data_IF_928350999207
#
_entry.id   IF_928350999207
#
_cell.length_a   1.000
_cell.length_b   1.000
_cell.length_c   1.000
_cell.angle_alpha   90.00
_cell.angle_beta   90.00
_cell.angle_gamma   90.00
#
_symmetry.space_group_name_H-M   'P 1'
#
loop_
_entity.id
_entity.type
_entity.pdbx_description
1 polymer ?
#
# COMPACT_ATOMS: atom_id res chain seq x y z
N UNK A 1 -16.12 -7.94 -8.81
CA UNK A 1 -14.86 -9.12 -8.93
C UNK A 1 -14.68 -8.89 -10.55
N UNK A 2 -14.97 -9.77 -11.17
CA UNK A 2 -14.72 -9.20 -12.95
C UNK A 2 -14.75 -8.16 -13.80
N UNK A 3 -15.44 -7.36 -13.45
CA UNK A 3 -15.19 -5.52 -13.76
C UNK A 3 -14.03 -5.19 -14.06
N UNK A 4 -13.28 -5.71 -12.40
CA UNK A 4 -12.17 -4.91 -11.59
C UNK A 4 -11.15 -5.37 -12.16
N UNK A 5 -11.14 -6.63 -12.32
CA UNK A 5 -10.21 -8.16 -13.63
C UNK A 5 -10.16 -7.46 -14.46
N UNK A 6 -11.31 -7.01 -15.66
CA UNK A 6 -11.26 -6.40 -16.38
C UNK A 6 -10.52 -5.25 -17.30
N UNK A 7 -10.73 -4.08 -16.07
CA UNK A 7 -9.81 -2.82 -16.19
C UNK A 7 -8.37 -3.27 -16.04
N UNK A 8 -8.46 -4.04 -14.76
CA UNK A 8 -6.80 -4.18 -15.11
C UNK A 8 -5.96 -4.78 -15.84
N UNK A 9 -6.78 -5.81 -16.69
CA UNK A 9 -6.18 -6.49 -18.21
C UNK A 9 -6.32 -5.33 -19.39
N UNK A 10 -7.36 -4.63 -18.96
CA UNK A 10 -7.24 -3.18 -20.11
C UNK A 10 -6.18 -2.48 -20.11
N UNK A 11 -5.44 -2.43 -18.94
CA UNK A 11 -4.39 -1.54 -18.71
C UNK A 11 -3.62 -1.63 -19.12
N UNK A 12 -3.39 -3.18 -18.74
CA UNK A 12 -1.60 -4.01 -18.91
C UNK A 12 -1.83 -4.20 -20.29
N UNK A 13 -2.62 -4.32 -21.43
CA UNK A 13 -2.46 -3.79 -22.96
C UNK A 13 -2.08 -2.98 -23.27
N UNK A 14 -2.39 -1.77 -23.04
CA UNK A 14 -1.41 -0.57 -23.23
C UNK A 14 -0.79 -0.06 -23.00
N UNK A 15 0.68 -0.68 -22.30
CA UNK A 15 1.32 0.46 -21.63
C UNK A 15 2.33 0.69 -22.74
N UNK A 16 3.07 1.78 -23.27
CA UNK A 16 3.39 2.27 -23.84
C UNK A 16 4.81 2.77 -22.95
N UNK A 17 4.41 3.18 -21.65
CA UNK A 17 5.91 3.01 -20.73
C UNK A 17 6.02 1.79 -19.93
N UNK A 18 7.06 1.32 -19.84
CA UNK A 18 7.83 0.17 -19.35
C UNK A 18 7.51 0.27 -17.54
N UNK A 19 6.67 1.03 -17.20
CA UNK A 19 6.81 1.34 -16.03
C UNK A 19 5.19 1.45 -15.52
N UNK A 20 4.30 1.21 -16.31
CA UNK A 20 2.60 1.41 -15.65
C UNK A 20 2.21 0.04 -14.73
N UNK A 21 2.88 -1.16 -14.64
CA UNK A 21 2.28 -2.25 -14.12
C UNK A 21 2.97 -1.73 -12.66
N UNK A 22 3.98 -1.12 -12.28
CA UNK A 22 4.31 -0.63 -10.71
C UNK A 22 3.69 0.53 -10.67
N UNK A 23 3.16 1.42 -11.11
CA UNK A 23 2.65 2.31 -10.95
C UNK A 23 1.24 2.02 -10.94
N UNK A 24 0.49 1.13 -11.33
CA UNK A 24 -0.73 1.00 -10.74
C UNK A 24 -0.69 0.03 -9.49
N UNK A 25 0.38 -0.70 -9.35
CA UNK A 25 0.84 -1.42 -7.84
C UNK A 25 0.97 -0.32 -6.79
N UNK A 26 1.69 0.52 -7.10
CA UNK A 26 1.37 1.90 -6.21
C UNK A 26 0.35 2.42 -5.85
N UNK A 27 -0.71 2.97 -6.52
CA UNK A 27 -2.19 3.23 -6.52
C UNK A 27 -3.17 2.72 -5.82
N UNK A 28 -2.87 1.12 -6.14
CA UNK A 28 -3.29 0.17 -5.57
C UNK A 28 -3.24 -0.06 -4.07
N UNK A 29 -1.86 -0.66 -4.20
CA UNK A 29 -1.29 -0.01 -2.08
C UNK A 29 -1.77 1.10 -1.68
N UNK A 30 -1.94 2.04 -2.09
CA UNK A 30 -2.22 3.09 -1.37
C UNK A 30 -3.65 3.07 -1.02
N UNK A 31 -4.77 2.75 -2.15
CA UNK A 31 -6.26 2.20 -1.35
C UNK A 31 -6.04 1.35 -0.37
N UNK A 32 -5.25 0.11 -0.30
CA UNK A 32 -5.40 -0.74 0.81
C UNK A 32 -4.76 0.12 2.36
N UNK A 33 -3.67 0.85 1.80
CA UNK A 33 -2.80 1.68 3.28
C UNK A 33 -4.47 2.09 4.30
N UNK A 34 -4.99 3.35 2.68
CA UNK A 34 -5.93 4.17 3.10
C UNK A 34 -7.24 3.20 3.87
N UNK A 35 -7.72 2.06 3.59
CA UNK A 35 -8.77 1.20 4.05
C UNK A 35 -8.35 0.58 5.68
N UNK A 36 -7.06 0.02 5.45
CA UNK A 36 -6.48 -0.61 6.80
C UNK A 36 -6.71 0.87 8.14
N UNK A 37 -6.21 2.34 7.64
CA UNK A 37 -6.26 3.14 8.56
C UNK A 37 -8.03 3.27 8.78
N UNK A 38 -8.65 3.09 7.95
CA UNK A 38 -10.75 3.33 7.92
C UNK A 38 -10.66 2.33 8.64
N UNK A 39 -10.41 1.21 8.74
CA UNK A 39 -10.73 -0.12 9.72
C UNK A 39 -10.22 0.01 11.28
N UNK A 40 -9.55 0.47 11.32
CA UNK A 40 -8.53 0.40 12.54
C UNK A 40 -9.09 2.01 13.28
N UNK A 41 -9.85 2.95 13.08
CA UNK A 41 -10.64 4.28 13.55
C UNK A 41 -12.24 3.70 13.63
N UNK A 42 -12.46 2.95 12.69
CA UNK A 42 -13.58 2.42 13.14
C UNK A 42 -13.96 1.50 14.00
N UNK A 43 -13.02 0.14 14.55
CA UNK A 43 -12.73 -0.23 15.47
C UNK A 43 -12.40 0.42 16.87
N UNK A 44 -11.83 1.76 16.72
CA UNK A 44 -11.82 2.51 18.37
C UNK A 44 -13.19 3.26 18.49
N UNK A 45 -13.67 3.66 17.20
CA UNK A 45 -15.15 3.82 17.29
C UNK A 45 -16.10 3.07 18.54
N UNK A 46 -16.32 1.87 17.61
CA UNK A 46 -16.92 0.74 18.03
C UNK A 46 -16.31 0.28 19.36
N UNK A 47 -15.31 0.22 19.75
CA UNK A 47 -15.06 -0.31 21.43
C UNK A 47 -15.28 0.58 22.24
N UNK A 48 -15.58 1.83 21.78
CA UNK A 48 -15.64 3.56 22.53
C UNK A 48 -17.39 3.13 22.96
N UNK A 49 -17.92 3.20 21.92
CA UNK A 49 -19.48 2.99 21.88
C UNK A 49 -19.95 1.32 22.71
N UNK A 50 -19.01 0.41 22.33
CA UNK A 50 -19.60 -0.48 23.43
C UNK A 50 -19.52 -0.51 24.74
N UNK A 51 -18.10 -0.08 25.08
CA UNK A 51 -17.67 0.28 26.75
C UNK A 51 -19.18 1.20 27.11
N UNK A 52 -19.34 2.44 26.12
CA UNK A 52 -19.95 3.25 26.92
C UNK A 52 -21.56 2.31 27.12
N UNK A 53 -22.01 1.82 26.46
CA UNK A 53 -23.12 1.57 26.64
C UNK A 53 -23.14 0.12 27.39
N UNK A 54 -21.70 -0.86 27.84
CA UNK A 54 -21.65 -1.13 28.80
C UNK A 54 -21.66 -0.68 30.61
N UNK A 55 -21.53 0.56 30.52
CA UNK A 55 -21.54 1.08 31.35
C UNK A 55 -22.80 1.72 32.42
N UNK A 56 -23.72 1.55 30.95
CA UNK A 56 -25.44 1.98 31.53
C UNK A 56 -25.84 0.79 31.85
N UNK A 57 -25.64 -0.71 31.73
CA UNK A 57 -25.93 -2.06 32.07
C UNK A 57 -26.19 -2.15 33.48
N UNK A 58 -27.19 -2.22 34.02
CA UNK A 58 -27.11 -2.22 35.42
C UNK A 58 -26.23 -4.02 36.14
N UNK A 59 -26.40 -5.07 35.22
CA UNK A 59 -25.38 -6.28 35.44
C UNK A 59 -24.12 -5.95 35.16
N UNK A 60 -24.07 -5.86 36.64
CA UNK A 60 -22.52 -5.53 37.12
C UNK A 60 -21.40 -6.83 36.66
N UNK A 61 -21.62 -7.96 35.77
CA UNK A 61 -20.90 -8.66 35.18
C UNK A 61 -20.67 -8.51 33.71
N UNK A 62 -21.58 -8.05 33.10
CA UNK A 62 -22.23 -7.35 31.68
C UNK A 62 -20.70 -6.56 31.62
N UNK A 63 -20.67 -5.14 32.60
CA UNK A 63 -20.06 -4.24 32.91
C UNK A 63 -18.51 -4.57 32.61
N UNK A 64 -18.05 -5.70 33.36
CA UNK A 64 -16.85 -6.61 33.87
C UNK A 64 -15.95 -6.96 32.13
N UNK A 65 -17.32 -8.05 31.43
CA UNK A 65 -16.75 -8.61 30.55
C UNK A 65 -16.27 -7.77 29.60
N UNK A 66 -17.48 -6.39 29.27
CA UNK A 66 -16.78 -5.39 28.24
C UNK A 66 -15.73 -4.50 28.53
N UNK A 67 -15.89 -4.29 29.61
CA UNK A 67 -14.33 -3.56 30.27
C UNK A 67 -12.94 -4.63 29.19
N UNK A 68 -13.16 -5.55 30.08
CA UNK A 68 -12.33 -6.40 29.59
C UNK A 68 -11.88 -6.64 27.81
N UNK A 69 -13.30 -6.80 27.32
CA UNK A 69 -13.23 -6.96 25.99
C UNK A 69 -13.02 -5.81 25.17
N UNK A 70 -13.54 -4.23 25.75
CA UNK A 70 -12.56 -3.26 25.68
C UNK A 70 -11.04 -3.08 25.51
N UNK A 71 -10.09 -3.40 26.97
CA UNK A 71 -9.24 -3.77 26.72
C UNK A 71 -8.38 -4.21 25.96
N UNK A 72 -9.21 -5.48 25.78
CA UNK A 72 -8.04 -6.61 24.29
C UNK A 72 -8.54 -5.58 23.10
N UNK A 73 -9.63 -5.05 22.73
CA UNK A 73 -9.60 -3.93 21.90
C UNK A 73 -8.24 -3.17 21.58
N UNK A 74 -8.00 -2.27 22.47
CA UNK A 74 -7.09 -1.37 22.77
C UNK A 74 -5.78 -1.70 22.25
N UNK A 75 -5.25 -2.98 22.85
CA UNK A 75 -4.66 -4.19 22.90
C UNK A 75 -3.83 -4.36 20.72
N UNK A 76 -5.19 -4.44 20.65
CA UNK A 76 -5.39 -4.91 19.21
C UNK A 76 -5.31 -3.77 18.18
N UNK A 77 -6.05 -2.93 18.38
CA UNK A 77 -6.06 -1.58 17.76
C UNK A 77 -4.07 -0.69 17.76
N UNK A 78 -3.90 -1.05 18.93
CA UNK A 78 -2.17 -0.68 18.80
C UNK A 78 -1.72 -1.38 18.09
N UNK A 79 -1.72 -3.01 18.04
CA UNK A 79 -0.75 -3.55 16.97
C UNK A 79 -1.43 -3.25 15.79
N UNK A 80 -2.00 -2.86 15.65
CA UNK A 80 -2.31 -2.53 13.89
C UNK A 80 -2.44 -1.16 13.60
N UNK A 81 -1.85 -0.28 14.16
CA UNK A 81 -1.44 0.64 14.23
C UNK A 81 0.29 0.65 14.13
N UNK A 82 0.77 0.12 14.46
CA UNK A 82 2.40 -0.59 14.76
C UNK A 82 2.36 -1.20 13.03
N UNK A 83 1.66 -2.10 12.42
CA UNK A 83 1.50 -2.50 11.51
C UNK A 83 1.19 -1.90 10.11
N UNK A 84 0.12 -0.74 10.70
CA UNK A 84 0.30 0.03 9.13
C UNK A 84 1.07 1.13 8.81
N UNK A 85 2.02 1.26 10.28
CA UNK A 85 3.25 2.26 10.05
C UNK A 85 3.95 0.93 9.37
N UNK A 86 4.22 -0.12 9.90
CA UNK A 86 5.55 -0.62 8.57
C UNK A 86 4.95 -1.14 7.38
N UNK A 87 3.64 -1.14 7.36
CA UNK A 87 2.65 -1.30 5.86
C UNK A 87 2.91 -0.27 5.33
N UNK A 88 3.24 1.08 5.42
CA UNK A 88 3.67 1.99 4.92
C UNK A 88 4.98 2.65 4.70
N UNK A 89 5.61 1.94 5.12
CA UNK A 89 7.31 2.15 5.05
C UNK A 89 7.16 0.85 3.36
N UNK A 90 6.55 -0.04 3.43
CA UNK A 90 6.72 -1.28 2.68
C UNK A 90 6.27 -0.89 1.76
N UNK A 91 4.82 -0.12 1.33
CA UNK A 91 4.52 0.63 -0.21
C UNK A 91 5.41 1.88 -0.38
N UNK A 92 6.09 2.19 0.29
CA UNK A 92 7.14 3.56 -0.19
C UNK A 92 8.39 2.99 -0.99
N UNK A 93 8.41 1.68 -0.54
CA UNK A 93 9.65 0.81 -1.29
C UNK A 93 9.58 0.53 -2.83
N UNK A 94 8.23 0.37 -3.45
CA UNK A 94 7.35 0.71 -4.46
C UNK A 94 7.62 1.73 -5.13
N UNK A 95 7.79 3.01 -4.50
CA UNK A 95 7.75 4.34 -5.45
C UNK A 95 9.77 4.19 -5.56
N UNK A 96 10.05 4.07 -4.70
CA UNK A 96 12.19 3.90 -4.72
C UNK A 96 12.17 2.76 -6.43
N UNK A 97 11.65 1.67 -5.81
CA UNK A 97 11.89 1.00 -6.91
C UNK A 97 11.86 1.47 -8.52
N UNK A 98 10.41 2.20 -8.76
CA UNK A 98 9.95 2.92 -10.02
C UNK A 98 11.03 4.02 -10.08
N UNK A 99 11.51 5.00 -9.34
CA UNK A 99 12.45 5.53 -8.94
C UNK A 99 13.69 5.22 -9.97
N UNK A 100 14.29 4.06 -9.35
CA UNK A 100 15.49 3.25 -9.68
C UNK A 100 15.48 2.52 -10.95
N UNK A 101 14.64 1.92 -11.22
CA UNK A 101 14.24 1.56 -12.80
C UNK A 101 13.76 2.54 -13.94
N UNK A 102 13.79 3.79 -13.35
CA UNK A 102 13.70 5.40 -14.39
C UNK A 102 15.33 5.71 -14.64
N UNK A 103 16.08 5.53 -13.89
CA UNK A 103 17.37 5.73 -14.00
C UNK A 103 17.93 4.99 -14.44
N UNK A 104 17.66 3.66 -14.31
CA UNK A 104 18.28 2.31 -15.12
C UNK A 104 18.39 2.68 -16.62
N UNK A 105 16.95 3.08 -16.83
CA UNK A 105 16.61 3.11 -18.39
C UNK A 105 17.11 4.37 -19.06
N UNK A 106 17.77 5.70 -18.29
CA UNK A 106 18.41 7.06 -18.74
C UNK A 106 19.82 6.40 -19.20
N UNK A 107 20.19 5.15 -18.16
CA UNK A 107 21.75 4.92 -18.02
C UNK A 107 21.89 4.13 -19.60
N UNK A 108 20.17 3.44 -19.37
CA UNK A 108 20.73 1.71 -20.86
C UNK A 108 20.29 3.19 -22.01
N UNK A 109 19.86 3.86 -21.90
CA UNK A 109 19.71 4.49 -23.45
C UNK A 109 21.59 5.65 -23.35
N UNK A 110 21.73 6.24 -22.72
CA UNK A 110 22.80 6.82 -22.91
C UNK A 110 24.12 5.99 -23.28
N UNK A 111 24.07 4.56 -22.91
CA UNK A 111 25.04 3.09 -23.48
C UNK A 111 24.79 2.79 -24.75
N UNK A 112 23.66 3.19 -25.25
CA UNK A 112 23.15 2.54 -26.45
C UNK A 112 23.38 3.65 -27.51
N UNK A 113 23.10 4.74 -26.82
CA UNK A 113 23.95 6.24 -28.13
C UNK A 113 25.16 5.86 -27.81
N UNK A 114 26.23 5.64 -26.83
CA UNK A 114 27.60 5.61 -26.86
C UNK A 114 28.16 4.71 -27.65
N UNK A 115 27.75 3.32 -27.60
CA UNK A 115 27.58 2.33 -28.35
C UNK A 115 27.41 2.26 -29.83
N UNK A 116 26.50 2.99 -30.36
CA UNK A 116 26.04 2.90 -31.73
C UNK A 116 26.94 4.35 -32.17
N UNK A 117 27.59 5.10 -31.16
CA UNK A 117 28.68 6.26 -31.97
C UNK A 117 29.98 5.26 -32.21
N UNK A 118 30.46 4.60 -30.92
CA UNK A 118 31.53 3.32 -31.31
C UNK A 118 31.35 3.10 -32.53
N UNK A 119 30.59 1.93 -33.03
CA UNK A 119 30.75 1.31 -34.15
C UNK A 119 30.26 2.14 -35.42
N UNK A 120 30.00 3.21 -35.53
CA UNK A 120 29.82 4.37 -36.72
C UNK A 120 31.21 4.69 -37.00
N UNK A 121 31.86 4.98 -35.70
CA UNK A 121 33.73 5.37 -35.71
C UNK A 121 34.37 4.11 -36.01
N UNK A 122 33.93 2.96 -35.47
CA UNK A 122 34.87 1.16 -35.72
C UNK A 122 34.44 1.54 -37.83
N UNK A 123 33.75 2.00 -37.90
CA UNK A 123 33.23 1.71 -39.59
C UNK A 123 34.29 2.71 -40.66
N UNK A 124 34.51 3.23 -39.79
CA UNK A 124 35.44 4.78 -40.51
C UNK A 124 36.88 3.99 -40.86
N UNK A 125 37.08 3.20 -39.79
CA UNK A 125 38.86 2.66 -39.84
C UNK A 125 39.04 1.70 -40.75
#
# INVERSE_FOLDING_TARGET
MARIFRRAANKMMNSRDGHESIGLLISDEKVVYESYQKIVMAQVDESISLLKWAKSEENLALQDVFSKAFEVSCMWTSSWRDFNHEYYKYRKTFKEVLREERVLDEERRRQAMHTTKLNRLQKQV
#
